data_IF_333671579968
#
_entry.id   IF_333671579968
#
_cell.length_a   1.000
_cell.length_b   1.000
_cell.length_c   1.000
_cell.angle_alpha   90.00
_cell.angle_beta   90.00
_cell.angle_gamma   90.00
#
_symmetry.space_group_name_H-M   'P 1'
#
loop_
_entity.id
_entity.type
_entity.pdbx_description
1 polymer ?
#
# COMPACT_ATOMS: atom_id res chain seq x y z
N UNK A 1 -20.36 -0.73 7.91
CA UNK A 1 -19.19 -1.59 6.87
C UNK A 1 -19.62 -1.84 5.32
N UNK A 2 -18.62 -2.12 4.64
CA UNK A 2 -18.66 -2.39 3.57
C UNK A 2 -18.02 -4.33 3.28
N UNK A 3 -16.61 -4.33 3.62
CA UNK A 3 -16.28 -5.48 4.55
C UNK A 3 -15.98 -5.75 5.53
N UNK A 4 -16.27 -7.03 6.48
CA UNK A 4 -16.04 -7.33 7.67
C UNK A 4 -15.43 -8.47 7.48
N UNK A 5 -14.39 -8.72 8.08
CA UNK A 5 -13.68 -9.94 8.92
C UNK A 5 -13.28 -10.56 9.91
N UNK A 6 -14.03 -11.39 10.52
CA UNK A 6 -13.76 -11.73 11.76
C UNK A 6 -12.56 -12.82 12.62
N UNK A 7 -11.89 -12.59 13.10
CA UNK A 7 -11.11 -13.99 13.54
C UNK A 7 -11.02 -14.84 12.39
N UNK A 8 -10.02 -14.41 11.41
CA UNK A 8 -9.89 -15.63 10.18
C UNK A 8 -8.92 -15.62 10.60
N UNK A 9 -8.81 -17.89 10.88
CA UNK A 9 -7.58 -18.83 10.86
C UNK A 9 -7.61 -18.97 9.09
N UNK A 10 -6.39 -19.40 8.95
CA UNK A 10 -6.10 -20.08 7.64
C UNK A 10 -4.87 -20.57 7.74
N UNK A 11 -4.46 -22.19 7.55
CA UNK A 11 -3.24 -22.70 7.67
C UNK A 11 -3.13 -23.69 6.02
N UNK A 12 -1.82 -23.79 5.74
CA UNK A 12 -1.66 -24.59 4.98
C UNK A 12 -0.38 -25.81 5.36
N UNK A 13 -1.01 -26.56 5.62
CA UNK A 13 -0.44 -28.12 6.74
C UNK A 13 0.06 -27.28 8.18
N UNK A 14 0.94 -27.41 7.90
CA UNK A 14 1.79 -26.38 9.36
C UNK A 14 2.15 -25.02 9.50
N UNK A 15 1.77 -24.18 8.24
CA UNK A 15 1.96 -23.18 8.48
C UNK A 15 0.86 -22.05 8.27
N UNK A 16 0.48 -21.01 9.70
CA UNK A 16 -0.39 -20.65 10.06
C UNK A 16 -0.15 -19.41 8.91
N UNK A 17 -0.74 -19.48 7.86
CA UNK A 17 -0.82 -17.79 6.95
C UNK A 17 -1.93 -16.68 7.47
N UNK A 18 -2.93 -16.95 8.00
CA UNK A 18 -3.62 -15.97 8.85
C UNK A 18 -3.48 -16.95 10.30
N UNK A 19 -3.77 -15.60 11.26
CA UNK A 19 -3.65 -16.00 12.62
C UNK A 19 -4.55 -15.07 13.48
N UNK A 20 -6.37 -15.14 13.35
CA UNK A 20 -6.48 -14.59 13.96
C UNK A 20 -7.00 -13.09 13.40
N UNK A 21 -6.78 -12.84 12.07
CA UNK A 21 -7.08 -11.53 11.67
C UNK A 21 -8.40 -11.07 11.34
N UNK A 22 -8.50 -10.18 11.93
CA UNK A 22 -9.58 -9.17 12.08
C UNK A 22 -9.39 -8.01 11.31
N UNK A 23 -10.29 -7.39 10.61
CA UNK A 23 -10.01 -6.15 9.59
C UNK A 23 -11.51 -5.89 9.36
N UNK A 24 -11.58 -4.31 9.04
CA UNK A 24 -12.69 -4.28 8.79
C UNK A 24 -12.66 -2.75 7.84
N UNK A 25 -13.67 -2.63 6.90
CA UNK A 25 -13.23 -1.53 5.75
C UNK A 25 -14.93 -0.79 5.85
N UNK A 26 -14.54 0.14 5.72
CA UNK A 26 -15.56 1.43 5.37
C UNK A 26 -16.18 1.69 4.39
N UNK A 27 -17.02 2.14 3.76
CA UNK A 27 -17.26 2.64 2.74
C UNK A 27 -17.15 3.88 2.75
N UNK A 28 -16.15 3.92 1.07
CA UNK A 28 -15.66 5.09 0.51
C UNK A 28 -14.51 5.74 1.28
N UNK A 29 -13.41 4.61 1.71
CA UNK A 29 -11.96 4.68 2.34
C UNK A 29 -11.28 3.65 1.06
N UNK A 30 -10.36 4.12 1.05
CA UNK A 30 -9.10 3.31 0.70
C UNK A 30 -8.40 3.01 1.62
N UNK A 31 -8.28 1.59 1.90
CA UNK A 31 -7.82 0.75 2.92
C UNK A 31 -6.80 0.26 2.71
N UNK A 32 -5.50 0.40 3.35
CA UNK A 32 -4.20 -0.10 2.95
C UNK A 32 -3.90 -0.98 4.10
N UNK A 33 -3.49 -2.64 3.47
CA UNK A 33 -3.19 -3.34 3.96
C UNK A 33 -1.89 -3.41 3.82
N UNK A 34 -0.54 -3.39 4.56
CA UNK A 34 0.28 -3.47 4.36
C UNK A 34 1.01 -4.51 5.16
N UNK A 35 2.23 -5.08 4.86
CA UNK A 35 3.19 -5.97 5.08
C UNK A 35 4.32 -6.30 4.49
N UNK A 36 5.36 -7.12 4.71
CA UNK A 36 6.01 -7.77 3.99
C UNK A 36 5.83 -8.86 3.12
N UNK A 37 6.54 -9.90 2.11
CA UNK A 37 6.05 -10.29 1.44
C UNK A 37 5.98 -11.65 2.47
N UNK A 38 5.17 -12.47 1.94
CA UNK A 38 4.64 -13.76 2.93
C UNK A 38 3.86 -13.46 3.80
N UNK A 39 3.55 -12.08 4.58
CA UNK A 39 2.99 -11.95 5.80
C UNK A 39 1.55 -12.57 6.28
N UNK A 40 0.69 -12.74 4.90
CA UNK A 40 -0.54 -13.18 4.30
C UNK A 40 -1.58 -12.31 4.06
N UNK A 41 -0.94 -10.85 3.12
CA UNK A 41 -1.74 -9.97 2.49
C UNK A 41 -2.75 -10.90 1.34
N UNK A 42 -2.09 -11.47 0.62
CA UNK A 42 -2.93 -12.32 -0.69
C UNK A 42 -3.89 -13.68 -0.06
N UNK A 43 -3.20 -13.89 0.83
CA UNK A 43 -4.10 -15.15 1.42
C UNK A 43 -5.51 -14.53 2.50
N UNK A 44 -5.16 -13.23 2.57
CA UNK A 44 -6.66 -12.71 3.51
C UNK A 44 -7.06 -12.29 2.22
N UNK A 45 -7.03 -11.60 1.33
CA UNK A 45 -7.90 -11.27 0.25
C UNK A 45 -8.47 -12.58 -0.54
N UNK A 46 -7.74 -13.96 -0.80
CA UNK A 46 -8.24 -15.20 -1.36
C UNK A 46 -9.54 -15.67 -0.36
N UNK A 47 -9.26 -15.39 0.98
CA UNK A 47 -10.18 -15.99 2.02
C UNK A 47 -11.35 -15.08 2.02
N UNK A 48 -11.34 -13.44 1.34
CA UNK A 48 -12.31 -12.59 1.79
C UNK A 48 -13.35 -12.61 0.39
N UNK A 49 -12.29 -12.95 -0.44
CA UNK A 49 -13.25 -13.61 -2.24
C UNK A 49 -13.96 -14.61 -1.87
N UNK A 50 -13.58 -15.43 -0.97
CA UNK A 50 -14.30 -17.08 -0.97
C UNK A 50 -13.45 -17.55 -1.92
N UNK A 51 -12.17 -17.29 -2.47
CA UNK A 51 -11.74 -18.14 -3.60
C UNK A 51 -10.59 -19.28 -3.07
N UNK A 52 -10.80 -19.15 -1.66
CA UNK A 52 -9.88 -20.27 -1.05
C UNK A 52 -11.20 -20.51 0.70
N UNK A 53 -11.02 -21.81 1.04
CA UNK A 53 -11.40 -21.82 2.53
C UNK A 53 -10.71 -21.26 3.76
N UNK A 54 -10.91 -20.76 4.84
CA UNK A 54 -10.20 -20.56 5.46
C UNK A 54 -11.23 -21.48 6.89
N UNK A 55 -10.41 -21.61 7.90
CA UNK A 55 -10.63 -22.82 8.97
C UNK A 55 -11.62 -22.35 10.45
N UNK A 56 -11.52 -20.92 10.34
CA UNK A 56 -12.35 -20.27 11.43
C UNK A 56 -12.50 -18.92 10.87
N UNK A 57 -13.54 -18.54 11.64
CA UNK A 57 -13.78 -16.81 11.60
C UNK A 57 -15.14 -16.91 10.62
N UNK A 58 -15.55 -15.60 10.20
CA UNK A 58 -16.36 -15.02 9.43
C UNK A 58 -16.21 -13.68 8.77
N UNK A 59 -16.92 -13.27 7.27
CA UNK A 59 -16.50 -12.70 6.09
C UNK A 59 -17.71 -12.03 5.74
N UNK A 60 -18.22 -11.27 6.16
CA UNK A 60 -19.40 -10.12 5.48
C UNK A 60 -19.06 -9.02 4.73
N UNK A 61 -19.77 -9.25 2.85
CA UNK A 61 -19.28 -7.78 2.50
C UNK A 61 -20.90 -7.38 1.64
N UNK A 62 -20.61 -6.82 2.19
CA UNK A 62 -22.22 -5.46 1.62
C UNK A 62 -23.01 -5.72 2.75
N UNK A 63 -22.56 -5.73 4.30
CA UNK A 63 -23.22 -6.29 5.31
C UNK A 63 -24.21 -7.58 5.39
N UNK A 64 -23.44 -8.89 4.44
CA UNK A 64 -24.09 -9.84 3.77
C UNK A 64 -22.43 -11.21 3.86
N UNK A 65 -23.20 -11.98 4.24
CA UNK A 65 -22.04 -13.42 4.43
C UNK A 65 -21.74 -13.40 3.14
N UNK A 66 -19.91 -13.82 3.12
CA UNK A 66 -19.38 -14.24 1.80
C UNK A 66 -19.20 -15.70 1.44
N UNK A 67 -19.71 -16.25 0.32
CA UNK A 67 -19.45 -17.30 -0.10
C UNK A 67 -19.10 -17.41 -1.69
N UNK A 68 -18.60 -18.92 -1.86
CA UNK A 68 -17.65 -19.18 -2.82
C UNK A 68 -19.04 -18.87 -3.89
N UNK A 69 -20.03 -19.29 -3.80
CA UNK A 69 -21.72 -19.20 -4.88
C UNK A 69 -21.85 -17.58 -4.60
N UNK A 70 -21.81 -16.67 -3.51
CA UNK A 70 -22.21 -15.57 -3.67
C UNK A 70 -22.14 -14.31 -4.69
N UNK A 71 -22.83 -14.98 -6.06
CA UNK A 71 -22.16 -14.06 -7.22
C UNK A 71 -22.54 -12.75 -7.45
N UNK A 72 -24.34 -12.45 -6.32
CA UNK A 72 -24.53 -11.19 -6.42
C UNK A 72 -24.17 -10.31 -5.48
N UNK A 73 -23.32 -10.62 -4.52
CA UNK A 73 -22.15 -9.77 -4.08
C UNK A 73 -20.77 -9.75 -4.97
N UNK A 74 -20.55 -10.53 -5.61
CA UNK A 74 -19.13 -10.82 -6.06
C UNK A 74 -19.23 -9.71 -7.65
N UNK A 75 -20.74 -9.93 -8.21
CA UNK A 75 -20.83 -8.58 -9.22
C UNK A 75 -20.90 -7.20 -8.83
N UNK A 76 -20.57 -6.73 -7.94
CA UNK A 76 -20.65 -5.41 -6.79
C UNK A 76 -18.74 -5.58 -6.71
N UNK A 77 -18.17 -6.20 -7.08
CA UNK A 77 -16.73 -6.38 -6.06
C UNK A 77 -15.77 -6.54 -7.63
N UNK A 78 -14.95 -5.46 -7.57
CA UNK A 78 -13.81 -5.60 -9.09
C UNK A 78 -12.43 -6.20 -8.20
N UNK A 79 -11.85 -6.76 -9.22
CA UNK A 79 -10.91 -7.55 -8.47
C UNK A 79 -9.44 -7.58 -9.46
N UNK A 80 -7.98 -6.75 -8.70
CA UNK A 80 -7.10 -6.93 -9.44
C UNK A 80 -5.75 -7.90 -8.77
N UNK A 81 -5.65 -8.77 -9.15
CA UNK A 81 -4.61 -9.29 -8.33
C UNK A 81 -3.09 -9.21 -8.66
N UNK A 82 -1.79 -9.53 -8.16
CA UNK A 82 -0.88 -9.58 -8.31
C UNK A 82 -0.23 -9.87 -10.10
N UNK A 83 -1.13 -11.12 -10.19
CA UNK A 83 -0.28 -11.85 -11.22
C UNK A 83 -1.33 -11.15 -12.63
N UNK A 84 -0.56 -10.93 -13.98
CA UNK A 84 -1.90 -10.37 -14.51
C UNK A 84 -2.57 -11.42 -15.05
N UNK A 85 -4.02 -10.72 -15.32
CA UNK A 85 -4.93 -11.69 -15.78
C UNK A 85 -5.75 -11.09 -17.31
N UNK A 86 -5.33 -11.33 -18.12
CA UNK A 86 -5.56 -10.93 -19.28
C UNK A 86 -5.22 -11.52 -20.29
N UNK A 87 -6.09 -12.31 -21.49
CA UNK A 87 -5.76 -13.29 -22.49
C UNK A 87 -5.22 -12.20 -23.75
N UNK A 88 -3.67 -12.97 -24.10
CA UNK A 88 -2.76 -12.92 -25.35
C UNK A 88 -3.78 -12.68 -26.43
N UNK A 89 -4.60 -13.32 -26.77
CA UNK A 89 -5.32 -13.45 -27.83
C UNK A 89 -6.49 -12.29 -28.55
N UNK A 90 -6.69 -11.28 -27.01
CA UNK A 90 -7.82 -10.54 -27.00
C UNK A 90 -6.65 -9.17 -27.12
N UNK A 91 -7.22 -7.98 -28.18
CA UNK A 91 -6.77 -7.07 -27.85
C UNK A 91 -6.96 -6.50 -26.54
N UNK A 92 -6.63 -5.18 -26.67
CA UNK A 92 -7.16 -4.31 -25.14
C UNK A 92 -8.45 -3.89 -24.84
N UNK A 93 -9.04 -3.80 -26.25
CA UNK A 93 -10.36 -4.10 -26.10
C UNK A 93 -11.65 -4.82 -25.51
N UNK A 94 -10.72 -6.05 -26.07
CA UNK A 94 -11.36 -7.48 -26.40
C UNK A 94 -11.52 -8.04 -24.87
N UNK A 95 -10.33 -7.52 -24.31
CA UNK A 95 -9.62 -8.17 -22.84
C UNK A 95 -11.18 -7.15 -22.17
N UNK A 96 -11.18 -5.90 -22.27
CA UNK A 96 -12.22 -4.78 -20.95
C UNK A 96 -13.14 -5.25 -21.50
N UNK A 97 -14.11 -5.52 -23.19
CA UNK A 97 -15.07 -5.84 -23.36
C UNK A 97 -15.64 -7.77 -22.51
N UNK A 98 -14.61 -8.41 -22.73
CA UNK A 98 -14.92 -9.71 -21.99
C UNK A 98 -15.06 -9.69 -20.72
N UNK A 99 -14.57 -9.06 -19.71
CA UNK A 99 -14.18 -8.99 -18.39
C UNK A 99 -15.47 -7.89 -17.90
N UNK A 100 -15.66 -6.75 -19.05
CA UNK A 100 -17.19 -6.42 -18.52
C UNK A 100 -18.27 -6.77 -18.36
N UNK A 101 -17.98 -7.56 -20.31
CA UNK A 101 -19.23 -8.43 -19.73
C UNK A 101 -19.86 -9.30 -19.25
N UNK A 102 -18.99 -10.09 -18.34
CA UNK A 102 -19.36 -10.74 -17.74
C UNK A 102 -20.49 -10.35 -15.97
N UNK A 103 -20.36 -9.20 -16.32
CA UNK A 103 -20.92 -8.27 -15.02
C UNK A 103 -22.22 -7.36 -15.79
N UNK A 104 -21.73 -7.12 -17.18
CA UNK A 104 -22.93 -6.19 -17.89
C UNK A 104 -23.37 -7.03 -18.94
N UNK A 105 -24.89 -7.41 -19.32
CA UNK A 105 -24.91 -7.95 -20.27
C UNK A 105 -25.31 -6.89 -21.81
N UNK A 106 -26.44 -5.88 -21.25
CA UNK A 106 -26.55 -4.25 -21.95
C UNK A 106 -25.19 -4.37 -23.02
N UNK A 107 -25.32 -4.51 -24.70
CA UNK A 107 -24.04 -4.08 -25.34
C UNK A 107 -23.99 -2.80 -25.25
N UNK A 108 -24.93 -1.91 -25.37
CA UNK A 108 -24.52 -0.27 -25.58
C UNK A 108 -23.50 0.26 -24.31
N UNK A 109 -24.23 0.02 -22.93
CA UNK A 109 -23.73 0.46 -21.87
C UNK A 109 -22.57 -0.07 -21.96
N UNK A 110 -22.03 -1.48 -22.23
CA UNK A 110 -20.96 -2.35 -21.85
C UNK A 110 -20.11 -1.29 -22.76
N UNK A 111 -20.56 -1.49 -24.23
CA UNK A 111 -19.62 -0.55 -25.12
C UNK A 111 -19.14 1.03 -24.21
N UNK A 112 -20.39 1.41 -23.79
CA UNK A 112 -19.63 2.92 -22.91
C UNK A 112 -18.61 2.63 -21.71
N UNK A 113 -19.21 1.96 -20.93
CA UNK A 113 -18.19 1.38 -19.62
C UNK A 113 -16.93 1.14 -20.47
N UNK A 114 -16.78 0.08 -21.28
CA UNK A 114 -15.44 -0.64 -21.97
C UNK A 114 -14.61 0.76 -22.27
N UNK A 115 -15.25 1.52 -22.98
CA UNK A 115 -14.76 2.75 -23.74
C UNK A 115 -13.82 4.30 -22.24
N UNK A 116 -15.16 4.13 -21.15
CA UNK A 116 -14.60 5.11 -19.54
C UNK A 116 -13.36 4.16 -19.48
N UNK A 117 -13.43 2.80 -19.16
CA UNK A 117 -12.32 2.16 -18.84
C UNK A 117 -11.26 2.69 -19.15
N UNK A 118 -10.89 2.07 -20.84
CA UNK A 118 -9.50 2.34 -21.22
C UNK A 118 -9.05 3.63 -21.48
N UNK A 119 -10.03 4.85 -21.20
CA UNK A 119 -9.50 6.06 -21.28
C UNK A 119 -8.92 6.26 -19.78
N UNK A 120 -9.73 6.03 -18.28
CA UNK A 120 -9.59 6.43 -17.44
C UNK A 120 -7.87 5.89 -16.96
N UNK A 121 -7.76 4.36 -17.81
CA UNK A 121 -6.64 3.86 -17.21
C UNK A 121 -5.12 4.42 -18.72
N UNK A 122 -5.50 5.04 -19.42
CA UNK A 122 -4.54 5.83 -20.72
C UNK A 122 -4.42 5.06 -21.66
N UNK A 123 -5.14 4.63 -21.83
CA UNK A 123 -4.72 3.08 -22.91
C UNK A 123 -5.53 3.78 -24.55
N UNK A 124 -6.50 4.27 -24.80
CA UNK A 124 -7.40 4.49 -25.52
C UNK A 124 -6.26 4.51 -26.94
N UNK A 125 -4.81 4.98 -26.90
CA UNK A 125 -4.04 4.50 -28.03
C UNK A 125 -3.86 3.20 -28.80
N UNK A 126 -3.98 2.54 -27.48
CA UNK A 126 -3.68 0.92 -27.43
C UNK A 126 -4.72 -0.03 -27.66
N UNK A 127 -5.88 0.57 -27.76
CA UNK A 127 -7.11 -0.71 -28.26
C UNK A 127 -7.01 -1.41 -28.62
N UNK A 128 -6.49 -1.48 -29.65
CA UNK A 128 -6.00 -2.69 -30.86
C UNK A 128 -5.09 -3.52 -30.40
N UNK A 129 -4.06 -3.07 -29.65
CA UNK A 129 -2.66 -3.34 -29.84
C UNK A 129 -2.92 -4.76 -28.33
N UNK A 130 -2.46 -6.23 -29.02
CA UNK A 130 -2.12 -7.21 -28.20
C UNK A 130 -1.48 -6.95 -26.74
N UNK A 131 -2.10 -7.78 -26.22
CA UNK A 131 -1.37 -7.57 -24.75
C UNK A 131 0.48 -8.00 -24.73
N UNK A 132 0.95 -8.91 -25.35
CA UNK A 132 2.24 -9.14 -25.78
C UNK A 132 3.45 -7.92 -26.24
N UNK A 133 2.42 -6.71 -26.71
CA UNK A 133 2.97 -5.58 -27.81
C UNK A 133 3.17 -4.36 -26.29
N UNK A 134 2.61 -4.53 -25.27
CA UNK A 134 2.87 -3.47 -24.24
C UNK A 134 3.65 -3.65 -23.47
N UNK A 135 4.09 -2.51 -22.81
CA UNK A 135 5.00 -2.38 -21.86
C UNK A 135 4.28 -3.09 -20.24
N UNK A 136 5.15 -3.63 -19.65
CA UNK A 136 4.75 -3.83 -18.30
C UNK A 136 3.60 -2.86 -17.55
N UNK A 137 4.22 -1.52 -17.75
CA UNK A 137 3.06 -0.21 -16.85
C UNK A 137 1.97 -0.68 -17.89
N UNK A 138 1.49 -0.71 -19.43
CA UNK A 138 1.06 -0.54 -19.63
C UNK A 138 -0.15 -2.15 -19.88
N UNK A 139 0.32 -3.29 -19.11
CA UNK A 139 0.03 -4.30 -19.43
C UNK A 139 -0.84 -4.18 -17.82
N UNK A 140 -0.19 -3.68 -16.73
CA UNK A 140 -0.79 -3.45 -15.39
C UNK A 140 -2.09 -2.42 -15.33
N UNK A 141 -2.16 -1.50 -16.02
CA UNK A 141 -3.02 -0.55 -16.39
C UNK A 141 -4.45 -1.44 -16.55
N UNK A 142 -3.91 -2.41 -17.90
CA UNK A 142 -5.32 -3.32 -18.74
C UNK A 142 -5.24 -3.91 -17.62
N UNK A 143 -4.84 -4.72 -16.91
CA UNK A 143 -5.29 -5.57 -15.82
C UNK A 143 -6.52 -4.89 -15.12
N UNK A 144 -5.73 -3.47 -14.81
CA UNK A 144 -6.88 -2.60 -13.65
C UNK A 144 -7.87 -2.40 -14.76
N UNK A 145 -7.82 -1.96 -15.69
CA UNK A 145 -9.12 -1.86 -16.62
C UNK A 145 -10.11 -2.85 -16.58
N UNK A 146 -9.69 -3.94 -16.87
CA UNK A 146 -10.69 -5.32 -16.64
C UNK A 146 -11.12 -5.39 -15.25
N UNK A 147 -10.45 -4.85 -14.59
CA UNK A 147 -10.99 -5.43 -12.61
C UNK A 147 -12.28 -4.16 -12.31
N UNK A 148 -12.42 -3.31 -12.90
CA UNK A 148 -12.93 -1.99 -12.78
C UNK A 148 -14.12 -1.44 -13.74
N UNK A 149 -14.21 -2.11 -14.89
CA UNK A 149 -15.43 -1.75 -16.33
C UNK A 149 -16.62 -1.47 -16.04
N UNK A 150 -16.71 -2.56 -14.89
CA UNK A 150 -18.55 -2.58 -14.79
C UNK A 150 -18.76 -2.01 -13.50
N UNK A 151 -18.03 -1.09 -13.11
CA UNK A 151 -18.04 0.31 -11.96
C UNK A 151 -18.45 -0.71 -10.68
N UNK A 152 -17.73 -1.63 -10.49
CA UNK A 152 -17.40 -2.20 -8.79
C UNK A 152 -17.77 -0.90 -7.91
N UNK A 153 -18.61 -1.61 -6.53
CA UNK A 153 -18.71 -0.61 -5.28
C UNK A 153 -17.24 -0.92 -4.39
N UNK A 154 -16.89 -2.17 -4.34
CA UNK A 154 -15.78 -2.43 -3.80
C UNK A 154 -14.68 -2.46 -4.56
N UNK A 155 -13.88 -2.38 -4.59
CA UNK A 155 -12.40 -2.91 -5.58
C UNK A 155 -10.92 -3.36 -4.56
N UNK A 156 -10.33 -3.96 -4.87
CA UNK A 156 -9.89 -5.15 -4.21
C UNK A 156 -8.46 -5.02 -5.36
N UNK A 157 -7.39 -4.40 -5.07
CA UNK A 157 -6.08 -4.34 -5.67
C UNK A 157 -4.99 -5.03 -4.83
N UNK A 158 -4.74 -6.21 -5.26
CA UNK A 158 -3.36 -6.79 -4.68
C UNK A 158 -2.18 -6.71 -5.32
N UNK A 159 -1.06 -6.03 -4.33
CA UNK A 159 -0.01 -5.04 -5.08
C UNK A 159 0.01 -4.71 -6.75
N UNK A 160 -0.83 -3.76 -7.02
CA UNK A 160 -0.68 -3.62 -8.71
C UNK A 160 -0.27 -2.59 -8.80
N UNK A 161 1.09 -2.28 -8.56
CA UNK A 161 2.37 -1.50 -8.48
C UNK A 161 3.58 -2.37 -8.95
N UNK A 162 3.83 -3.61 -7.96
CA UNK A 162 4.77 -4.32 -8.28
C UNK A 162 5.27 -4.40 -9.76
N UNK A 163 6.58 -4.19 -9.83
CA UNK A 163 7.38 -4.21 -11.32
C UNK A 163 7.21 -3.43 -11.92
N UNK A 164 6.44 -2.30 -12.07
CA UNK A 164 6.06 -0.90 -12.76
C UNK A 164 6.66 0.10 -12.86
N UNK A 165 7.50 0.62 -13.59
CA UNK A 165 8.28 1.82 -13.13
C UNK A 165 7.68 2.84 -12.52
N UNK A 166 8.34 3.76 -12.05
CA UNK A 166 8.08 5.05 -11.10
C UNK A 166 6.93 6.01 -11.75
N UNK A 167 6.92 5.93 -13.42
CA UNK A 167 6.20 6.85 -14.05
C UNK A 167 4.58 6.42 -14.13
N UNK A 168 4.89 4.99 -14.61
CA UNK A 168 3.49 4.10 -14.68
C UNK A 168 2.63 4.30 -13.21
N UNK A 169 3.52 3.83 -12.29
CA UNK A 169 3.37 4.03 -10.92
C UNK A 169 2.71 5.15 -10.34
N UNK A 170 2.80 6.21 -10.42
CA UNK A 170 2.64 7.38 -9.81
C UNK A 170 0.58 7.27 -11.21
N UNK A 171 0.74 6.91 -12.06
CA UNK A 171 -0.54 7.30 -13.25
C UNK A 171 -1.51 6.33 -12.00
N UNK A 172 -0.92 5.18 -11.67
CA UNK A 172 -1.45 4.03 -11.15
C UNK A 172 -2.30 4.12 -9.95
N UNK A 173 -1.43 4.99 -9.11
CA UNK A 173 -1.79 5.71 -7.72
C UNK A 173 -2.73 6.89 -7.63
N UNK A 174 -2.70 7.70 -9.05
CA UNK A 174 -3.41 8.81 -9.00
C UNK A 174 -5.04 8.19 -9.90
N UNK A 175 -5.31 7.40 -10.52
CA UNK A 175 -5.85 6.72 -10.85
C UNK A 175 -7.05 5.76 -9.27
N UNK A 176 -6.03 5.52 -9.10
CA UNK A 176 -6.84 4.60 -7.58
C UNK A 176 -7.49 5.83 -6.73
N UNK A 177 -6.62 7.18 -6.17
CA UNK A 177 -7.54 8.40 -5.94
C UNK A 177 -8.76 8.10 -6.31
N UNK A 178 -8.50 8.95 -8.03
CA UNK A 178 -9.80 9.29 -8.91
C UNK A 178 -10.62 8.23 -8.73
N UNK A 179 -10.98 7.14 -8.37
CA UNK A 179 -11.82 5.75 -8.15
C UNK A 179 -12.34 5.82 -7.31
N UNK A 180 -11.73 6.52 -5.95
CA UNK A 180 -12.31 6.46 -4.76
C UNK A 180 -12.91 8.06 -4.36
N UNK A 181 -12.50 8.98 -5.03
CA UNK A 181 -13.37 10.07 -5.42
C UNK A 181 -14.56 9.90 -6.42
N UNK A 182 -14.68 8.97 -7.10
CA UNK A 182 -15.96 8.47 -7.59
C UNK A 182 -17.16 8.16 -6.61
N UNK A 183 -16.42 7.72 -5.87
CA UNK A 183 -17.78 6.85 -4.56
C UNK A 183 -16.95 5.54 -4.41
N UNK A 184 -16.42 4.79 -5.27
CA UNK A 184 -15.36 3.54 -5.11
C UNK A 184 -14.95 3.26 -3.57
N UNK A 185 -15.31 2.31 -3.15
CA UNK A 185 -14.32 1.70 -2.05
C UNK A 185 -13.25 1.11 -1.97
N UNK A 186 -11.86 0.59 -1.22
CA UNK A 186 -10.99 0.48 -2.23
C UNK A 186 -10.23 -0.54 -1.06
N UNK A 187 -9.73 -1.94 -1.24
CA UNK A 187 -8.72 -2.29 -0.64
C UNK A 187 -7.56 -2.41 -1.23
N UNK A 188 -6.73 -1.58 -0.71
CA UNK A 188 -4.83 -1.98 -1.17
C UNK A 188 -3.89 -2.76 -0.94
N UNK A 189 -3.51 -3.49 -1.06
CA UNK A 189 -2.54 -3.70 -0.86
C UNK A 189 -0.91 -3.85 -1.07
N UNK A 190 0.20 -3.70 -0.48
CA UNK A 190 1.11 -3.30 -0.98
C UNK A 190 2.65 -3.46 -0.04
N UNK A 191 3.85 -3.80 -0.25
CA UNK A 191 4.76 -3.87 0.84
C UNK A 191 5.39 -2.44 0.19
N UNK A 192 5.04 -1.57 -0.38
CA UNK A 192 5.74 -0.45 -0.54
C UNK A 192 4.94 1.05 0.44
N UNK A 193 5.58 1.24 1.41
CA UNK A 193 5.25 1.98 2.80
C UNK A 193 4.85 3.62 1.83
N UNK A 194 5.68 4.13 1.01
CA UNK A 194 5.16 5.12 0.59
C UNK A 194 4.23 5.64 -0.45
N UNK A 195 3.64 4.35 -0.80
CA UNK A 195 2.64 4.20 -1.40
C UNK A 195 0.96 3.99 -0.63
N UNK A 196 1.11 3.40 0.12
CA UNK A 196 0.28 3.48 1.11
C UNK A 196 -0.11 4.27 1.78
N UNK A 197 0.72 5.63 2.51
CA UNK A 197 1.29 6.34 3.20
C UNK A 197 0.48 7.83 2.45
N UNK A 198 0.64 6.99 1.01
CA UNK A 198 0.48 8.66 -0.27
C UNK A 198 -1.09 8.59 -0.86
N UNK A 199 -2.18 7.56 -0.64
CA UNK A 199 -3.55 6.86 -1.46
C UNK A 199 -3.70 6.57 -0.38
N UNK A 200 -3.60 5.65 0.90
CA UNK A 200 -4.42 5.24 2.41
C UNK A 200 -5.06 6.44 2.95
N UNK A 201 -6.54 6.10 3.53
CA UNK A 201 -6.79 6.98 4.46
C UNK A 201 -6.46 5.82 5.83
N UNK A 202 -7.31 4.67 6.06
CA UNK A 202 -6.16 3.98 7.06
C UNK A 202 -5.54 2.89 6.84
N UNK A 203 -4.64 2.51 7.60
CA UNK A 203 -3.70 1.95 7.38
C UNK A 203 -3.78 0.18 8.53
N UNK A 204 -3.77 -0.50 8.29
CA UNK A 204 -3.33 -1.75 9.08
C UNK A 204 -2.19 -2.69 8.39
N UNK A 205 -1.25 -3.13 9.54
CA UNK A 205 0.23 -3.28 8.87
C UNK A 205 -0.19 -5.02 9.88
N UNK A 206 0.22 -6.02 8.61
CA UNK A 206 0.18 -7.26 8.64
C UNK A 206 1.78 -8.14 9.04
N UNK A 207 1.77 -8.68 10.05
CA UNK A 207 3.08 -9.52 10.02
C UNK A 207 2.95 -10.85 10.82
N UNK A 208 3.22 -12.07 9.82
CA UNK A 208 2.51 -13.04 9.96
C UNK A 208 1.58 -13.71 10.24
N UNK A 209 0.57 -13.39 9.73
CA UNK A 209 -0.72 -13.38 9.60
C UNK A 209 -1.34 -12.37 10.84
N UNK A 210 -1.14 -11.64 11.18
CA UNK A 210 -1.54 -11.31 12.38
C UNK A 210 -1.75 -9.16 11.83
N UNK A 211 -2.37 -8.93 12.76
CA UNK A 211 -2.96 -7.47 12.54
C UNK A 211 -1.54 -6.89 13.59
N UNK A 212 -1.25 -6.31 13.37
CA UNK A 212 0.27 -5.51 14.20
C UNK A 212 -0.01 -3.74 14.77
N UNK A 213 -0.43 -3.44 13.71
CA UNK A 213 -1.17 -1.83 14.10
C UNK A 213 -1.79 -1.60 13.11
N UNK A 214 -3.11 -0.64 13.69
CA UNK A 214 -4.44 -0.05 12.70
C UNK A 214 -4.43 0.97 12.46
N UNK A 215 -4.58 2.13 11.90
CA UNK A 215 -4.85 3.67 12.45
C UNK A 215 -4.91 3.83 10.76
N UNK A 216 -4.77 5.64 11.12
CA UNK A 216 -4.65 6.60 9.90
C UNK A 216 -2.46 6.49 10.29
N UNK A 217 -2.29 7.05 8.90
CA UNK A 217 -0.57 7.36 8.70
C UNK A 217 -0.37 7.98 10.16
N UNK A 218 -1.14 9.27 10.88
CA UNK A 218 -0.56 10.26 11.78
C UNK A 218 -0.83 9.29 12.86
N UNK A 219 -1.49 8.49 12.89
CA UNK A 219 -2.09 7.69 14.48
C UNK A 219 -0.97 6.72 14.48
N UNK A 220 -0.58 5.53 13.62
CA UNK A 220 0.50 4.53 13.11
C UNK A 220 1.68 5.44 13.58
N UNK A 221 2.11 6.67 12.99
CA UNK A 221 3.47 7.51 13.76
C UNK A 221 3.84 7.90 14.84
N UNK A 222 2.37 8.07 16.00
CA UNK A 222 2.35 8.35 16.86
C UNK A 222 2.61 6.92 18.18
N UNK A 223 2.40 6.00 17.59
CA UNK A 223 2.47 4.60 18.05
C UNK A 223 4.08 4.50 18.24
N UNK A 224 4.65 4.88 17.48
CA UNK A 224 6.39 4.87 18.12
C UNK A 224 6.86 5.75 19.09
N UNK A 225 8.09 5.65 19.08
CA UNK A 225 8.58 6.78 20.37
C UNK A 225 9.86 7.47 19.52
N UNK A 226 9.84 7.20 17.97
CA UNK A 226 11.17 7.90 17.63
C UNK A 226 10.39 9.18 16.83
N UNK A 227 11.12 10.21 17.17
CA UNK A 227 11.15 11.18 16.47
C UNK A 227 11.62 11.93 15.55
N UNK A 228 11.99 13.01 15.20
CA UNK A 228 13.07 13.33 13.72
C UNK A 228 14.41 13.05 13.78
N UNK A 229 14.44 12.54 12.10
CA UNK A 229 15.61 11.87 11.64
C UNK A 229 16.31 13.40 11.38
N UNK A 230 17.89 13.88 11.71
CA UNK A 230 17.88 14.82 11.22
C UNK A 230 19.62 14.72 10.67
N UNK A 231 19.46 15.03 9.55
CA UNK A 231 20.89 14.79 8.60
C UNK A 231 21.19 15.73 8.43
N UNK A 232 22.66 16.15 9.04
CA UNK A 232 23.73 17.21 8.49
C UNK A 232 25.16 16.76 8.18
N UNK A 233 25.35 17.81 6.49
CA UNK A 233 26.51 17.64 6.15
C UNK A 233 27.35 18.17 6.67
N UNK A 234 28.94 18.11 7.97
CA UNK A 234 29.52 18.54 7.93
C UNK A 234 30.70 18.05 7.29
N UNK A 235 32.02 19.15 7.65
CA UNK A 235 33.19 19.66 7.41
C UNK A 235 33.65 19.79 8.54
N UNK A 236 34.22 18.05 8.71
CA UNK A 236 35.57 18.00 9.69
C UNK A 236 35.08 18.16 11.35
N UNK A 237 34.59 17.00 11.38
CA UNK A 237 33.80 17.05 13.31
C UNK A 237 34.82 15.71 13.72
N UNK A 238 35.05 16.21 14.94
CA UNK A 238 35.85 14.88 15.81
C UNK A 238 35.23 13.77 16.47
N UNK A 239 35.63 12.46 16.80
CA UNK A 239 35.07 12.03 17.31
C UNK A 239 34.66 12.22 18.74
N UNK A 240 34.92 13.04 19.36
CA UNK A 240 34.98 13.68 20.78
C UNK A 240 33.63 14.77 20.72
N UNK A 241 33.26 15.40 19.37
CA UNK A 241 32.13 16.17 19.14
C UNK A 241 30.52 15.08 18.53
N UNK A 242 31.02 14.30 18.09
CA UNK A 242 30.27 12.83 17.48
C UNK A 242 29.78 12.51 19.10
N UNK A 243 30.12 11.73 19.91
CA UNK A 243 30.14 11.43 21.35
C UNK A 243 29.22 12.73 21.92
N UNK A 244 29.43 13.77 22.22
CA UNK A 244 28.85 15.14 23.00
C UNK A 244 27.41 15.22 22.41
N UNK A 245 27.40 15.20 20.70
CA UNK A 245 26.33 15.10 20.29
C UNK A 245 25.18 13.99 20.39
N UNK A 246 26.23 12.76 20.47
CA UNK A 246 25.14 11.61 21.10
C UNK A 246 24.47 11.71 22.27
N UNK A 247 25.01 12.34 23.75
CA UNK A 247 24.92 12.70 25.01
C UNK A 247 23.80 13.69 24.92
N UNK A 248 23.46 14.30 23.98
CA UNK A 248 22.26 15.56 24.13
C UNK A 248 20.52 14.93 24.00
N UNK A 249 19.97 15.51 24.84
CA UNK A 249 19.06 15.12 25.70
C UNK A 249 18.09 14.88 24.42
N UNK A 250 17.44 14.10 24.67
CA UNK A 250 16.61 13.27 23.39
C UNK A 250 17.13 12.80 22.03
N UNK A 251 18.11 12.50 21.99
CA UNK A 251 18.86 11.94 21.23
C UNK A 251 19.93 10.30 21.08
N UNK A 252 19.01 9.75 20.28
CA UNK A 252 18.99 8.24 20.65
C UNK A 252 19.94 7.87 19.86
N UNK A 253 20.40 7.67 18.92
CA UNK A 253 21.43 7.40 17.79
C UNK A 253 22.51 8.41 16.96
N UNK A 254 23.35 8.48 17.19
CA UNK A 254 24.44 9.47 15.39
C UNK A 254 25.15 8.23 15.19
N UNK A 255 24.96 8.49 13.82
CA UNK A 255 26.19 7.96 12.73
C UNK A 255 26.54 8.67 12.02
N UNK A 256 27.91 8.51 11.69
CA UNK A 256 28.58 9.37 10.74
C UNK A 256 29.28 8.45 9.36
N UNK A 257 28.69 8.78 8.49
CA UNK A 257 29.31 8.29 6.99
C UNK A 257 29.84 9.30 6.15
N UNK A 258 31.44 9.70 6.49
CA UNK A 258 31.82 10.88 5.37
C UNK A 258 31.59 11.79 6.39
N UNK A 259 30.65 12.62 5.04
CA UNK A 259 30.66 14.10 5.96
C UNK A 259 29.29 14.13 6.20
N UNK A 260 28.77 13.53 6.10
CA UNK A 260 27.19 12.66 6.51
C UNK A 260 26.67 12.29 7.92
N UNK A 261 26.23 13.48 8.56
CA UNK A 261 26.12 12.75 10.17
C UNK A 261 24.65 12.41 10.49
N UNK A 262 23.72 11.62 10.78
CA UNK A 262 22.68 10.78 10.73
C UNK A 262 22.36 11.15 11.93
N UNK A 263 21.39 12.02 12.42
CA UNK A 263 20.88 11.96 14.20
C UNK A 263 18.92 11.43 14.11
N UNK A 264 19.45 10.73 14.83
CA UNK A 264 17.73 10.30 15.21
C UNK A 264 17.64 10.50 16.37
N UNK A 265 16.27 11.07 16.80
CA UNK A 265 15.81 11.23 17.97
C UNK A 265 14.60 10.46 18.58
N UNK A 266 14.24 10.76 19.93
CA UNK A 266 13.24 10.44 20.28
C UNK A 266 11.99 11.23 20.26
N UNK A 267 10.81 11.13 20.31
CA UNK A 267 9.66 12.60 19.94
C UNK A 267 10.23 13.25 21.13
N UNK A 268 10.62 14.75 20.70
CA UNK A 268 10.11 15.88 21.83
C UNK A 268 10.29 17.13 20.99
N UNK A 269 10.04 17.85 21.59
CA UNK A 269 10.16 19.29 20.54
C UNK A 269 11.23 19.88 20.79
N UNK A 270 11.80 20.71 19.42
CA UNK A 270 13.46 21.63 18.84
C UNK A 270 14.05 20.53 19.10
N UNK A 271 14.06 19.23 18.27
CA UNK A 271 15.51 18.63 18.05
C UNK A 271 16.23 18.80 17.05
N UNK A 272 15.42 19.49 16.57
CA UNK A 272 16.91 20.57 15.11
C UNK A 272 17.10 21.50 15.81
N UNK A 273 16.65 22.48 16.49
CA UNK A 273 17.06 23.68 17.18
C UNK A 273 18.36 23.25 18.29
N UNK A 274 18.35 22.17 18.93
CA UNK A 274 19.48 22.02 19.88
C UNK A 274 20.47 21.04 18.64
N UNK A 275 20.21 20.58 18.03
CA UNK A 275 21.33 20.04 16.93
C UNK A 275 22.17 21.68 16.68
N UNK A 276 21.33 22.36 15.74
CA UNK A 276 21.69 23.54 15.51
C UNK A 276 22.57 24.22 16.43
N UNK A 277 22.27 24.41 17.80
CA UNK A 277 22.80 24.95 18.57
C UNK A 277 24.21 24.25 19.03
N UNK A 278 24.13 23.32 19.43
CA UNK A 278 25.64 22.28 19.59
C UNK A 278 26.29 22.44 18.22
N UNK A 279 26.10 22.27 17.16
CA UNK A 279 26.88 22.63 15.62
C UNK A 279 27.22 23.83 16.31
N UNK A 280 26.52 25.14 16.30
CA UNK A 280 27.35 26.62 16.56
C UNK A 280 28.10 26.53 17.71
N UNK A 281 27.93 26.13 18.73
CA UNK A 281 28.57 25.95 20.18
C UNK A 281 29.83 25.36 19.92
N UNK A 282 30.01 24.33 18.91
CA UNK A 282 31.10 23.40 19.09
C UNK A 282 32.20 24.19 17.36
N UNK A 283 31.65 25.26 17.26
CA UNK A 283 32.38 25.58 15.72
C UNK A 283 32.31 24.57 14.90
N UNK A 284 31.50 23.71 14.19
CA UNK A 284 31.44 23.20 13.53
C UNK A 284 31.10 23.54 12.38
N UNK A 285 32.05 23.19 10.90
CA UNK A 285 31.71 23.60 9.97
C UNK A 285 30.48 22.69 8.95
N UNK A 286 29.15 23.26 8.74
CA UNK A 286 28.24 22.32 7.91
C UNK A 286 27.71 23.19 6.92
N UNK A 287 27.23 22.00 5.80
CA UNK A 287 26.41 22.28 4.75
C UNK A 287 25.16 22.00 4.38
N UNK A 288 24.71 21.34 4.35
CA UNK A 288 23.00 20.97 3.87
C UNK A 288 22.24 20.46 5.43
N UNK A 289 21.09 20.84 5.63
CA UNK A 289 20.75 19.82 6.97
C UNK A 289 19.06 19.68 6.77
N UNK A 290 18.91 18.27 6.97
CA UNK A 290 17.90 17.98 6.44
C UNK A 290 17.07 17.27 7.51
N UNK A 291 16.11 17.92 7.96
CA UNK A 291 15.10 17.16 9.04
C UNK A 291 13.90 16.52 8.26
N UNK A 292 13.43 15.41 8.69
CA UNK A 292 12.38 14.16 8.31
C UNK A 292 11.85 13.58 9.73
N UNK A 293 10.49 13.65 9.32
CA UNK A 293 9.58 13.19 10.36
C UNK A 293 9.39 11.90 9.85
N UNK A 294 9.46 10.61 11.28
CA UNK A 294 9.43 9.36 10.70
C UNK A 294 8.20 8.96 9.83
N UNK A 295 8.26 7.66 9.48
CA UNK A 295 7.67 7.34 8.10
C UNK A 295 6.85 5.48 8.63
N UNK A 296 6.53 5.74 8.07
CA UNK A 296 5.80 4.41 7.89
C UNK A 296 6.52 3.29 8.18
N UNK A 297 7.82 3.22 7.46
CA UNK A 297 8.84 2.10 7.55
C UNK A 297 9.96 2.40 8.98
N UNK A 298 9.47 3.37 9.42
CA UNK A 298 9.99 3.59 11.36
C UNK A 298 9.30 2.86 12.04
N UNK A 299 7.93 3.40 11.38
CA UNK A 299 6.75 2.09 12.38
C UNK A 299 6.89 0.71 12.22
N UNK A 300 7.29 0.09 11.41
CA UNK A 300 7.21 -1.31 10.96
C UNK A 300 8.07 -1.83 11.58
N UNK A 301 9.77 -0.73 11.46
CA UNK A 301 10.68 -1.30 11.80
C UNK A 301 10.59 -1.48 13.67
N UNK A 302 10.07 -0.10 14.03
CA UNK A 302 10.18 -0.17 15.58
C UNK A 302 9.21 -1.38 16.75
N UNK A 303 7.85 -1.65 15.55
CA UNK A 303 6.98 -2.64 16.20
C UNK A 303 7.36 -4.22 16.01
N UNK A 304 8.46 -4.34 15.10
CA UNK A 304 8.61 -5.82 14.69
C UNK A 304 9.90 -6.11 14.63
N UNK A 305 10.66 -4.81 14.92
CA UNK A 305 12.28 -5.17 15.35
C UNK A 305 13.18 -5.75 14.01
N UNK A 306 12.45 -5.75 12.78
CA UNK A 306 13.33 -5.80 11.27
C UNK A 306 12.54 -4.81 10.56
N UNK A 307 13.89 -4.71 9.23
CA UNK A 307 13.07 -3.43 8.30
C UNK A 307 12.15 -4.75 7.25
N UNK A 308 11.40 -3.56 6.73
CA UNK A 308 10.53 -4.52 5.89
C UNK A 308 11.65 -4.48 4.33
N UNK A 309 12.07 -5.76 4.00
CA UNK A 309 13.05 -6.66 3.34
C UNK A 309 12.08 -6.48 2.33
N UNK A 310 12.56 -6.24 0.66
CA UNK A 310 12.30 -6.43 -0.45
C UNK A 310 12.21 -7.88 -0.57
#
# INVERSE_FOLDING_TARGET
>A
MILEANNLVKRYGDLVALDHLSLEVKKGEIFGLLGPNGSGKTTAINCILSLIKYDKGDIHVFGRPMAPDAYDLKKDIGVVMQDVAVFNELTVYENVDYFCGLYVPDKQTRKQLVEEAIDFVGLSDYRKFYPKKLSGGLLRRLNIACGIAHKPKLIILDEPTVAVDPQSRNRILEGIVALNRQGATIVYTSHYMEEVEKICSRIMIIDKGRSIAEGTKDDLKKMISLGEKITVEVFGISEEQLEKLENLPHISTVTCEGNLVEIRSHKSKNNLEKVLEFIKSENISFGRIYSELPTLNDVFLEITGKELRD
#
